data_IF_314596092496
#
_entry.id   IF_314596092496
#
_cell.length_a   1.000
_cell.length_b   1.000
_cell.length_c   1.000
_cell.angle_alpha   90.00
_cell.angle_beta   90.00
_cell.angle_gamma   90.00
#
_symmetry.space_group_name_H-M   'P 1'
#
loop_
_entity.id
_entity.type
_entity.pdbx_description
1 polymer ?
#
# COMPACT_ATOMS: atom_id res chain seq x y z
N UNK A 1 6.03 -0.71 12.14
CA UNK A 1 6.32 1.04 12.36
C UNK A 1 6.20 1.90 11.30
N UNK A 2 6.29 1.47 9.99
CA UNK A 2 5.23 2.03 8.85
C UNK A 2 3.96 2.81 9.38
N UNK A 3 2.96 2.09 9.81
CA UNK A 3 1.48 2.80 9.94
C UNK A 3 1.89 3.73 11.06
N UNK A 4 2.44 3.66 12.06
CA UNK A 4 2.41 4.55 12.94
C UNK A 4 3.37 6.33 12.82
N UNK A 5 4.14 5.98 12.00
CA UNK A 5 5.21 6.78 11.25
C UNK A 5 4.02 7.45 10.15
N UNK A 6 3.16 7.05 9.70
CA UNK A 6 2.52 7.56 8.31
C UNK A 6 0.95 8.26 9.20
N UNK A 7 0.74 7.51 10.42
CA UNK A 7 -0.58 7.82 10.76
C UNK A 7 -0.21 8.99 11.98
N UNK A 8 1.24 9.70 12.34
CA UNK A 8 1.49 10.69 13.39
C UNK A 8 2.04 11.63 12.16
N UNK A 9 2.61 11.11 10.97
CA UNK A 9 3.57 12.21 10.14
C UNK A 9 2.65 13.29 10.33
N UNK A 10 1.59 13.36 9.50
CA UNK A 10 0.15 14.55 9.36
C UNK A 10 -0.05 15.20 10.22
N UNK A 11 -0.16 14.89 11.39
CA UNK A 11 -0.75 15.48 12.22
C UNK A 11 0.56 16.39 13.16
N UNK A 12 1.84 15.81 13.06
CA UNK A 12 3.03 16.47 13.76
C UNK A 12 3.11 17.42 12.88
N UNK A 13 3.46 17.32 11.78
CA UNK A 13 3.56 18.36 10.90
C UNK A 13 2.47 19.34 10.91
N UNK A 14 1.66 19.05 10.89
CA UNK A 14 0.20 20.43 11.05
C UNK A 14 0.61 21.21 11.93
N UNK A 15 0.46 20.56 13.14
CA UNK A 15 0.97 20.54 14.50
C UNK A 15 2.13 21.74 14.82
N UNK A 16 3.18 21.66 13.74
CA UNK A 16 4.34 22.12 14.03
C UNK A 16 4.22 23.27 13.02
N UNK A 17 3.69 23.08 11.86
CA UNK A 17 3.43 24.05 10.94
C UNK A 17 2.74 25.83 11.45
N UNK A 18 1.54 25.12 12.70
CA UNK A 18 0.19 26.23 13.33
C UNK A 18 1.43 26.62 14.18
N UNK A 19 2.19 26.01 15.18
CA UNK A 19 3.06 26.20 16.26
C UNK A 19 4.19 27.37 15.94
N UNK A 20 4.91 27.21 14.91
CA UNK A 20 5.73 27.52 14.59
C UNK A 20 6.02 28.97 12.98
N UNK A 21 5.15 28.30 12.41
CA UNK A 21 4.83 29.09 10.89
C UNK A 21 6.49 28.66 10.33
N UNK A 22 6.87 27.38 10.26
CA UNK A 22 7.83 27.20 9.39
C UNK A 22 8.07 25.20 9.36
N UNK A 23 8.29 24.83 8.04
CA UNK A 23 7.99 23.36 7.50
C UNK A 23 9.54 22.92 7.96
N UNK A 24 10.67 23.64 7.94
CA UNK A 24 12.25 23.90 8.29
C UNK A 24 12.19 22.77 9.92
N UNK A 25 11.18 23.10 10.60
CA UNK A 25 10.83 22.22 12.07
C UNK A 25 10.44 21.25 12.39
N UNK A 26 9.42 21.10 11.09
CA UNK A 26 9.02 19.08 11.07
C UNK A 26 10.35 18.28 10.49
N UNK A 27 10.80 18.74 9.32
CA UNK A 27 11.96 18.06 8.96
C UNK A 27 12.89 17.78 9.96
N UNK A 28 13.41 18.90 11.08
CA UNK A 28 14.10 18.79 12.38
C UNK A 28 13.75 17.65 12.77
N UNK A 29 12.54 17.17 13.08
CA UNK A 29 11.56 16.50 13.75
C UNK A 29 12.06 15.03 12.94
N UNK A 30 11.79 14.59 12.29
CA UNK A 30 11.69 14.13 11.33
C UNK A 30 13.19 13.25 11.14
N UNK A 31 14.00 14.32 10.96
CA UNK A 31 15.45 13.69 10.93
C UNK A 31 16.69 13.41 12.16
N UNK A 32 16.10 13.94 13.28
CA UNK A 32 16.31 13.61 14.77
C UNK A 32 15.55 11.61 15.20
N UNK A 33 14.43 11.97 14.35
CA UNK A 33 13.82 10.51 14.62
C UNK A 33 14.61 9.58 13.87
N UNK A 34 14.52 9.70 12.61
CA UNK A 34 15.19 8.89 11.82
C UNK A 34 16.82 8.63 12.22
N UNK A 35 17.85 9.92 12.63
CA UNK A 35 18.86 9.43 13.31
C UNK A 35 18.90 8.78 14.43
N UNK A 36 17.96 8.63 15.34
CA UNK A 36 17.70 7.62 16.63
C UNK A 36 17.38 6.19 15.92
N UNK A 37 16.27 6.19 15.07
CA UNK A 37 16.48 5.39 15.04
C UNK A 37 17.51 3.98 14.09
N UNK A 38 18.46 5.20 12.97
CA UNK A 38 19.46 4.83 12.52
C UNK A 38 20.88 4.26 13.62
N UNK A 39 20.94 5.47 15.05
CA UNK A 39 21.42 4.90 16.08
C UNK A 39 21.24 3.25 17.23
N UNK A 40 19.82 3.59 17.23
CA UNK A 40 19.25 1.97 17.74
C UNK A 40 19.42 0.82 16.74
N UNK A 41 19.89 1.24 15.54
CA UNK A 41 20.01 -0.10 14.60
C UNK A 41 21.54 -0.37 14.45
N UNK A 42 22.40 0.34 14.90
CA UNK A 42 23.78 0.39 15.02
C UNK A 42 24.53 0.07 16.24
N UNK A 43 23.62 0.54 17.41
CA UNK A 43 24.01 -0.37 18.71
C UNK A 43 23.50 -1.65 18.87
N UNK A 44 22.30 -2.33 18.44
CA UNK A 44 22.03 -3.41 17.71
C UNK A 44 22.10 -4.29 16.81
N UNK A 45 23.18 -4.34 15.94
CA UNK A 45 23.68 -4.88 14.73
C UNK A 45 24.58 -6.08 14.75
N UNK A 46 25.24 -6.39 16.24
CA UNK A 46 25.72 -7.48 16.61
C UNK A 46 25.04 -8.94 17.09
N UNK A 47 23.47 -8.04 17.37
CA UNK A 47 22.55 -8.99 17.70
C UNK A 47 21.30 -9.57 15.91
N UNK A 48 21.76 -8.70 14.93
CA UNK A 48 21.11 -9.47 13.97
C UNK A 48 22.09 -10.19 13.07
N UNK A 49 23.76 -9.57 13.28
CA UNK A 49 24.48 -10.49 12.57
C UNK A 49 24.94 -12.00 12.99
N UNK A 50 24.42 -12.08 14.05
CA UNK A 50 24.45 -13.85 14.36
C UNK A 50 23.37 -14.73 13.89
N UNK A 51 22.47 -14.70 13.44
CA UNK A 51 21.38 -15.28 12.63
C UNK A 51 21.76 -15.84 11.83
N UNK A 52 22.75 -15.56 10.38
CA UNK A 52 23.19 -15.59 9.34
C UNK A 52 24.10 -16.76 9.17
N UNK A 53 24.17 -17.50 9.84
CA UNK A 53 24.69 -18.79 9.55
C UNK A 53 23.98 -20.09 8.86
N UNK A 54 23.32 -19.02 7.85
CA UNK A 54 23.34 -19.71 6.39
C UNK A 54 23.94 -20.15 6.11
N UNK A 55 24.48 -21.92 6.24
CA UNK A 55 25.58 -22.44 5.22
C UNK A 55 25.40 -21.84 4.43
N UNK A 56 26.90 -21.74 3.68
CA UNK A 56 27.24 -21.52 2.33
C UNK A 56 26.40 -22.36 1.39
N UNK A 57 25.11 -22.00 0.83
CA UNK A 57 24.53 -22.79 -0.32
C UNK A 57 25.69 -22.13 -1.32
N UNK A 58 26.69 -23.24 -1.73
CA UNK A 58 27.69 -23.16 -2.71
C UNK A 58 26.74 -23.81 -4.07
N UNK A 59 25.39 -23.29 -4.45
CA UNK A 59 24.46 -23.19 -5.41
C UNK A 59 24.94 -22.01 -6.66
N UNK A 60 25.72 -22.00 -7.33
CA UNK A 60 26.54 -21.30 -8.52
C UNK A 60 24.90 -20.34 -8.65
N UNK A 61 25.58 -18.62 -8.53
CA UNK A 61 25.02 -17.65 -8.46
C UNK A 61 24.06 -17.77 -10.26
N UNK A 62 24.42 -18.23 -10.88
CA UNK A 62 24.04 -18.51 -12.31
C UNK A 62 23.01 -19.43 -12.30
N UNK A 63 22.71 -20.62 -11.55
CA UNK A 63 21.89 -21.63 -11.35
C UNK A 63 20.49 -20.90 -10.75
N UNK A 64 20.71 -19.95 -9.82
CA UNK A 64 19.71 -18.96 -9.25
C UNK A 64 18.94 -17.83 -9.98
N UNK A 65 20.05 -17.45 -10.98
CA UNK A 65 19.30 -16.11 -11.82
C UNK A 65 18.27 -17.20 -13.03
N UNK A 66 19.05 -18.26 -13.77
CA UNK A 66 18.35 -18.85 -14.52
C UNK A 66 16.53 -19.36 -14.05
N UNK A 67 16.88 -19.85 -12.57
CA UNK A 67 15.66 -20.44 -11.55
C UNK A 67 14.65 -19.28 -11.95
N UNK A 68 15.09 -17.50 -11.37
CA UNK A 68 14.68 -16.42 -11.14
C UNK A 68 13.37 -16.05 -12.62
N UNK A 69 14.33 -16.24 -13.93
CA UNK A 69 13.48 -16.07 -14.97
C UNK A 69 12.66 -17.07 -15.17
N UNK A 70 12.82 -18.01 -14.92
CA UNK A 70 11.89 -19.29 -15.25
C UNK A 70 10.76 -18.64 -14.45
N UNK A 71 10.44 -18.44 -13.25
CA UNK A 71 9.38 -17.65 -12.64
C UNK A 71 8.58 -17.00 -13.70
N UNK A 72 9.07 -15.77 -14.35
CA UNK A 72 8.24 -14.80 -14.73
C UNK A 72 7.40 -15.91 -16.41
N UNK A 73 7.98 -17.14 -16.52
CA UNK A 73 7.11 -17.66 -17.50
C UNK A 73 5.99 -18.20 -17.07
N UNK A 74 5.84 -17.78 -16.25
CA UNK A 74 4.00 -18.44 -15.27
C UNK A 74 3.06 -17.40 -15.27
N UNK A 75 1.99 -17.34 -16.23
CA UNK A 75 0.71 -16.49 -16.23
C UNK A 75 0.18 -15.97 -14.97
N UNK A 76 0.40 -16.93 -13.59
CA UNK A 76 0.18 -16.89 -12.29
C UNK A 76 0.71 -15.90 -11.99
N UNK A 77 2.26 -15.48 -12.05
CA UNK A 77 2.54 -14.30 -11.56
C UNK A 77 2.86 -13.38 -12.25
N UNK A 78 2.49 -13.01 -13.69
CA UNK A 78 2.29 -12.08 -14.20
C UNK A 78 0.85 -11.32 -13.38
N UNK A 79 -0.20 -11.95 -13.42
CA UNK A 79 -1.25 -11.90 -12.37
C UNK A 79 -1.13 -11.09 -11.33
N UNK A 80 -0.16 -11.60 -10.37
CA UNK A 80 -0.27 -11.50 -8.84
C UNK A 80 1.21 -10.13 -9.13
N UNK A 81 1.98 -10.08 -10.06
CA UNK A 81 2.50 -8.89 -10.46
C UNK A 81 2.04 -7.65 -10.40
N UNK A 82 0.82 -7.84 -11.28
CA UNK A 82 -0.56 -6.75 -11.63
C UNK A 82 -1.22 -6.45 -10.96
N UNK A 83 -1.71 -7.63 -9.63
CA UNK A 83 -2.63 -7.04 -8.34
C UNK A 83 -1.71 -6.18 -7.67
N UNK A 84 -0.25 -6.40 -7.22
CA UNK A 84 0.59 -5.78 -6.51
C UNK A 84 0.74 -4.43 -6.87
N UNK A 85 0.88 -4.19 -8.27
CA UNK A 85 1.02 -3.16 -9.37
C UNK A 85 -0.40 -2.16 -8.49
N UNK A 86 -0.87 -2.38 -8.99
CA UNK A 86 -2.50 -1.88 -9.01
C UNK A 86 -2.61 -1.97 -7.40
N UNK A 87 -2.90 -2.41 -6.63
CA UNK A 87 -3.05 -2.31 -5.06
C UNK A 87 -2.37 -0.96 -4.37
N UNK A 88 -0.81 -1.45 -4.42
CA UNK A 88 -0.06 -0.16 -3.82
C UNK A 88 -0.30 0.73 -4.89
N UNK A 89 -0.52 0.85 -6.57
CA UNK A 89 -0.32 2.32 -7.38
C UNK A 89 -2.13 2.62 -6.82
N UNK A 90 -3.01 2.34 -6.32
CA UNK A 90 -4.18 2.79 -5.46
C UNK A 90 -3.99 3.60 -4.22
N UNK A 91 -3.42 2.63 -3.79
CA UNK A 91 -2.66 2.94 -1.89
C UNK A 91 -2.44 4.62 -1.61
N UNK A 92 -1.08 4.05 -2.64
CA UNK A 92 0.30 5.37 -3.06
C UNK A 92 -0.73 6.78 -3.56
N UNK A 93 -1.37 6.32 -4.63
CA UNK A 93 -2.23 7.75 -5.51
C UNK A 93 -3.34 8.07 -3.95
N UNK A 94 -3.79 7.69 -3.38
CA UNK A 94 -4.89 8.19 -2.22
C UNK A 94 -4.37 8.68 -1.40
N UNK A 95 -3.09 8.03 -1.11
CA UNK A 95 -2.67 8.79 0.10
C UNK A 95 -1.52 9.46 -0.11
N UNK A 96 -1.06 10.11 -0.95
CA UNK A 96 -0.66 11.22 -2.33
C UNK A 96 -1.48 11.90 -2.26
N UNK A 97 -2.77 11.92 -3.16
CA UNK A 97 -3.48 13.17 -3.96
C UNK A 97 -4.47 13.42 -2.89
N UNK A 98 -5.58 12.44 -2.02
CA UNK A 98 -6.37 13.36 -1.55
C UNK A 98 -6.12 14.21 -0.58
N UNK A 99 -4.98 14.67 -0.08
CA UNK A 99 -5.08 15.90 0.75
C UNK A 99 -4.99 17.32 0.16
N UNK A 100 -4.93 17.22 -1.48
CA UNK A 100 -4.57 18.26 -2.65
C UNK A 100 -6.30 18.49 -2.98
N UNK A 101 -6.52 16.76 -3.06
CA UNK A 101 -8.19 16.80 -3.36
C UNK A 101 -8.96 17.77 -2.56
N UNK A 102 -8.64 17.29 -1.12
CA UNK A 102 -9.90 18.42 -0.09
C UNK A 102 -9.19 19.67 -0.05
N UNK A 103 -8.07 20.05 -0.16
CA UNK A 103 -7.42 21.36 0.11
C UNK A 103 -7.74 22.62 -0.81
N UNK A 104 -7.13 21.96 -2.10
CA UNK A 104 -6.79 22.57 -3.36
C UNK A 104 -8.35 22.75 -3.77
N UNK A 105 -8.60 20.94 -4.35
CA UNK A 105 -9.89 21.08 -5.32
C UNK A 105 -11.34 20.83 -4.39
N UNK A 106 -11.16 20.99 -3.20
CA UNK A 106 -12.61 21.26 -2.10
C UNK A 106 -12.65 21.96 -1.19
N UNK A 107 -11.52 22.92 -0.88
CA UNK A 107 -11.82 24.45 -0.43
C UNK A 107 -11.98 23.71 1.46
N UNK A 108 -11.49 22.39 1.68
CA UNK A 108 -11.50 22.06 3.29
C UNK A 108 -10.32 22.71 3.54
N UNK A 109 -10.61 23.16 4.89
CA UNK A 109 -9.52 23.56 6.07
C UNK A 109 -8.43 22.58 6.14
N UNK A 110 -7.23 22.66 5.93
CA UNK A 110 -5.78 21.99 6.18
C UNK A 110 -5.95 21.35 7.00
N UNK A 111 -6.35 21.62 8.39
CA UNK A 111 -6.36 20.79 9.62
C UNK A 111 -7.30 19.63 9.44
N UNK A 112 -8.24 19.96 8.97
CA UNK A 112 -8.96 19.02 8.71
C UNK A 112 -8.98 17.79 8.02
N UNK A 113 -8.06 18.54 6.67
CA UNK A 113 -7.88 17.26 5.66
C UNK A 113 -7.05 16.30 6.02
N UNK A 114 -5.85 17.19 6.88
CA UNK A 114 -4.96 16.73 7.71
C UNK A 114 -5.27 15.74 8.55
N UNK A 115 -6.28 16.33 9.37
CA UNK A 115 -6.84 14.89 10.54
C UNK A 115 -7.38 13.69 9.69
N UNK A 116 -8.26 13.79 8.28
CA UNK A 116 -8.74 12.60 7.53
C UNK A 116 -7.35 11.58 7.03
N UNK A 117 -6.17 12.64 6.85
CA UNK A 117 -4.97 11.55 6.15
C UNK A 117 -4.40 10.70 6.97
N UNK A 118 -4.60 11.56 8.88
CA UNK A 118 -4.25 10.78 9.51
C UNK A 118 -4.85 9.34 9.49
N UNK A 119 -6.65 9.53 9.53
CA UNK A 119 -7.33 8.40 9.87
C UNK A 119 -7.09 7.54 8.49
N UNK A 120 -7.30 7.87 7.54
CA UNK A 120 -6.59 7.13 6.73
C UNK A 120 -5.61 5.64 6.50
N UNK A 121 -4.39 6.67 7.10
CA UNK A 121 -3.78 6.18 7.29
C UNK A 121 -3.32 5.05 8.79
N UNK A 122 -4.03 5.61 9.70
CA UNK A 122 -4.15 5.18 10.66
C UNK A 122 -5.14 3.49 10.31
N UNK A 123 -6.33 4.10 9.78
CA UNK A 123 -6.63 2.91 9.04
C UNK A 123 -6.43 1.56 8.99
N UNK A 124 -5.27 2.08 7.88
CA UNK A 124 -4.67 0.68 7.46
C UNK A 124 -3.46 0.03 8.14
N UNK A 125 -3.62 1.05 9.17
CA UNK A 125 -2.40 0.40 10.12
C UNK A 125 -3.65 -0.49 11.30
N UNK A 126 -4.96 -0.33 11.27
CA UNK A 126 -5.84 -1.06 12.33
C UNK A 126 -6.19 -2.19 11.20
N UNK A 127 -6.33 -1.87 10.15
CA UNK A 127 -6.21 -2.97 9.01
C UNK A 127 -5.92 -4.04 8.98
N UNK A 128 -4.49 -3.76 9.27
CA UNK A 128 -3.09 -4.82 9.48
C UNK A 128 -3.58 -5.80 10.29
N UNK A 129 -3.73 -4.81 12.06
CA UNK A 129 -3.59 -5.65 13.18
C UNK A 129 -4.95 -6.33 13.25
N UNK A 130 -6.18 -6.14 12.71
CA UNK A 130 -7.46 -6.41 12.44
C UNK A 130 -7.04 -7.75 11.79
N UNK A 131 -6.23 -8.05 10.49
CA UNK A 131 -5.96 -9.30 10.04
C UNK A 131 -5.15 -10.01 10.76
N UNK A 132 -4.24 -9.88 11.61
CA UNK A 132 -3.73 -11.11 12.55
C UNK A 132 -4.92 -11.34 13.22
N UNK A 133 -5.79 -10.98 13.78
CA UNK A 133 -6.87 -11.29 14.81
C UNK A 133 -7.78 -12.12 13.88
N UNK A 134 -7.98 -12.43 12.59
CA UNK A 134 -9.22 -12.78 11.80
C UNK A 134 -8.40 -13.86 10.72
N UNK A 135 -7.64 -13.82 10.46
CA UNK A 135 -6.90 -14.70 9.19
C UNK A 135 -7.04 -16.10 9.38
N UNK A 136 -7.44 -16.31 10.60
CA UNK A 136 -7.16 -17.76 11.39
C UNK A 136 -8.47 -18.39 11.24
N UNK A 137 -9.40 -17.88 10.74
CA UNK A 137 -10.53 -17.71 10.74
C UNK A 137 -11.52 -17.78 9.28
N UNK A 138 -10.86 -16.84 8.75
CA UNK A 138 -11.24 -16.49 7.29
C UNK A 138 -10.33 -17.08 6.01
N UNK A 139 -11.36 -18.03 5.23
CA UNK A 139 -10.36 -17.87 3.92
C UNK A 139 -9.57 -16.39 3.26
N UNK A 140 -8.54 -16.67 2.53
CA UNK A 140 -7.67 -15.58 2.34
C UNK A 140 -8.38 -14.96 0.70
N UNK A 141 -9.00 -15.79 0.24
CA UNK A 141 -9.76 -15.21 -1.15
C UNK A 141 -10.95 -14.54 -0.90
N UNK A 142 -11.28 -15.02 -0.06
CA UNK A 142 -13.17 -14.06 0.85
C UNK A 142 -12.61 -13.05 1.38
N UNK A 143 -11.50 -13.06 2.32
CA UNK A 143 -11.21 -11.31 2.77
C UNK A 143 -10.53 -10.44 2.15
N UNK A 144 -9.76 -10.94 1.01
CA UNK A 144 -9.58 -10.17 -0.24
C UNK A 144 -10.78 -9.33 -1.17
N UNK A 145 -11.50 -10.50 -1.40
CA UNK A 145 -12.91 -9.70 -2.14
C UNK A 145 -13.25 -8.96 -1.41
N UNK A 146 -13.85 -9.22 -0.34
CA UNK A 146 -14.34 -8.27 1.11
C UNK A 146 -13.77 -6.75 0.85
N UNK A 147 -12.17 -7.00 1.31
CA UNK A 147 -11.56 -5.68 1.24
C UNK A 147 -11.55 -4.72 -0.07
N UNK A 148 -11.25 -5.42 -1.34
CA UNK A 148 -11.39 -5.01 -2.24
C UNK A 148 -12.52 -4.18 -2.89
N UNK A 149 -13.55 -5.31 -2.77
CA UNK A 149 -15.11 -4.84 -2.73
C UNK A 149 -15.19 -3.06 -1.36
N UNK A 150 -14.68 -3.10 -0.45
CA UNK A 150 -14.62 -2.38 0.60
C UNK A 150 -13.80 -0.77 0.31
N UNK A 151 -12.76 -1.39 -0.60
CA UNK A 151 -12.16 -0.22 -1.59
C UNK A 151 -13.21 0.42 -2.73
N UNK A 152 -13.42 -0.19 -3.35
CA UNK A 152 -14.11 0.33 -4.34
C UNK A 152 -15.49 1.51 -3.87
N UNK A 153 -16.33 0.83 -2.95
CA UNK A 153 -17.05 1.26 -2.16
C UNK A 153 -16.66 2.93 -1.37
N UNK A 154 -15.50 3.04 -1.10
CA UNK A 154 -14.64 3.31 -0.57
C UNK A 154 -14.28 5.04 -1.82
N UNK A 155 -13.83 4.52 -2.58
CA UNK A 155 -13.32 5.43 -4.05
C UNK A 155 -14.59 5.97 -4.74
N UNK A 156 -15.32 4.82 -4.94
CA UNK A 156 -16.53 5.76 -4.91
C UNK A 156 -17.49 7.02 -4.21
N UNK A 157 -17.18 6.68 -3.06
CA UNK A 157 -17.34 7.31 -1.97
C UNK A 157 -16.87 8.56 -2.15
N UNK A 158 -15.54 8.80 -2.66
CA UNK A 158 -14.83 9.57 -3.01
C UNK A 158 -15.36 10.06 -4.29
N UNK A 159 -15.59 9.77 -5.37
CA UNK A 159 -15.82 9.98 -6.32
C UNK A 159 -17.28 10.80 -6.28
N UNK A 160 -18.27 10.29 -5.89
CA UNK A 160 -19.72 10.58 -6.21
C UNK A 160 -19.85 12.38 -5.41
N UNK A 161 -19.16 12.34 -3.90
CA UNK A 161 -19.25 13.21 -3.16
C UNK A 161 -19.90 14.63 -2.88
N UNK A 162 -21.50 13.77 -2.89
CA UNK A 162 -22.59 14.99 -2.69
C UNK A 162 -22.36 16.05 -1.57
N UNK A 163 -21.01 15.02 -0.39
CA UNK A 163 -20.48 16.01 0.78
C UNK A 163 -19.17 15.84 1.09
N UNK A 164 -18.66 16.41 1.05
CA UNK A 164 -17.00 16.37 1.99
C UNK A 164 -16.93 15.07 3.06
N UNK A 165 -18.14 15.20 3.86
CA UNK A 165 -18.49 14.09 4.67
C UNK A 165 -18.26 12.70 4.25
N UNK A 166 -19.16 12.75 3.22
CA UNK A 166 -18.77 11.30 2.89
C UNK A 166 -18.26 10.65 2.05
N UNK A 167 -17.29 11.81 1.52
CA UNK A 167 -15.94 11.42 0.88
C UNK A 167 -14.71 11.06 1.84
N UNK A 168 -14.72 11.78 3.19
CA UNK A 168 -14.07 11.88 4.74
C UNK A 168 -14.24 10.16 4.64
N UNK A 169 -15.92 9.89 4.69
CA UNK A 169 -15.65 7.96 4.68
C UNK A 169 -15.33 7.09 4.30
N UNK A 170 -15.44 6.99 2.73
CA UNK A 170 -15.33 7.26 1.83
C UNK A 170 -13.07 6.12 2.13
N UNK A 171 -12.52 7.37 2.16
CA UNK A 171 -10.95 7.53 2.41
C UNK A 171 -10.78 6.73 3.64
N UNK A 172 -11.33 7.24 4.69
CA UNK A 172 -11.37 5.90 5.93
C UNK A 172 -11.79 4.35 5.72
N UNK A 173 -13.00 4.44 5.38
CA UNK A 173 -12.72 2.75 4.28
C UNK A 173 -11.71 2.05 3.73
N UNK A 174 -11.66 3.03 2.58
CA UNK A 174 -10.13 2.71 2.13
C UNK A 174 -8.90 2.32 2.73
N UNK A 175 -8.68 3.39 3.63
CA UNK A 175 -7.60 2.86 4.74
C UNK A 175 -7.84 1.61 5.22
N UNK A 176 -9.05 1.19 6.30
CA UNK A 176 -9.33 0.42 7.25
C UNK A 176 -8.64 -1.04 5.92
N UNK A 177 -9.28 -1.09 4.87
CA UNK A 177 -9.54 -2.12 3.31
C UNK A 177 -8.59 -2.73 3.19
N UNK A 178 -7.34 -1.32 2.78
CA UNK A 178 -6.25 -1.66 2.05
C UNK A 178 -5.56 -2.34 3.37
N UNK A 179 -5.71 -2.05 4.47
CA UNK A 179 -4.27 -2.98 5.76
C UNK A 179 -4.38 -3.89 5.28
N UNK A 180 -5.60 -4.73 4.92
CA UNK A 180 -5.20 -6.55 4.76
C UNK A 180 -4.42 -6.58 3.55
N UNK A 181 -5.15 -6.02 2.54
CA UNK A 181 -4.68 -6.66 1.31
C UNK A 181 -3.12 -6.80 0.60
N UNK A 182 -1.90 -6.09 1.17
CA UNK A 182 -0.96 -6.68 1.01
C UNK A 182 -0.08 -7.87 2.08
N UNK A 183 -0.10 -7.86 2.88
CA UNK A 183 -0.28 -9.38 3.85
C UNK A 183 -0.40 -10.56 3.61
N UNK A 184 -2.04 -10.37 2.59
CA UNK A 184 -2.92 -11.56 2.47
C UNK A 184 -2.17 -12.08 0.95
N UNK A 185 -1.91 -10.96 0.37
CA UNK A 185 -1.53 -11.10 -0.89
C UNK A 185 -0.16 -12.35 -0.61
N UNK A 186 1.06 -11.86 -0.55
CA UNK A 186 1.98 -12.24 0.00
C UNK A 186 1.79 -13.65 0.66
N UNK A 187 1.02 -13.86 1.80
CA UNK A 187 0.88 -14.79 2.65
C UNK A 187 0.19 -16.42 1.26
N UNK A 188 -0.55 -15.48 0.18
CA UNK A 188 -1.03 -16.62 -0.36
C UNK A 188 -0.32 -17.22 -1.80
N UNK A 189 0.92 -15.98 -1.89
CA UNK A 189 2.17 -16.58 -2.93
C UNK A 189 2.62 -17.84 -2.60
N UNK A 190 3.29 -18.75 -1.69
CA UNK A 190 3.49 -19.94 -1.60
C UNK A 190 2.01 -21.37 -1.97
N UNK A 191 1.16 -20.61 -2.18
CA UNK A 191 0.11 -21.67 -3.05
C UNK A 191 0.17 -21.53 -4.08
N UNK A 192 0.23 -20.66 -4.66
CA UNK A 192 0.53 -20.02 -6.29
C UNK A 192 2.17 -20.98 -7.24
N UNK A 193 2.76 -20.96 -6.20
CA UNK A 193 4.04 -21.30 -7.05
C UNK A 193 4.95 -22.24 -6.47
N UNK A 194 5.78 -22.79 -7.08
CA UNK A 194 6.61 -24.28 -6.29
C UNK A 194 7.36 -23.48 -5.26
N UNK A 195 7.91 -24.26 -4.46
CA UNK A 195 8.69 -23.93 -2.86
C UNK A 195 9.89 -23.14 -3.57
N UNK A 196 10.52 -23.67 -4.33
CA UNK A 196 11.88 -22.62 -5.00
C UNK A 196 11.65 -21.57 -5.64
N UNK A 197 10.43 -21.26 -6.07
CA UNK A 197 10.31 -19.77 -6.91
C UNK A 197 9.50 -19.20 -5.26
N UNK A 198 9.72 -18.86 -4.54
CA UNK A 198 8.64 -18.10 -3.50
C UNK A 198 9.04 -16.79 -3.29
N UNK A 199 10.29 -16.75 -2.96
CA UNK A 199 11.45 -15.95 -2.76
C UNK A 199 11.52 -15.27 -3.97
N UNK A 200 11.82 -15.16 -4.86
CA UNK A 200 11.99 -14.61 -6.22
C UNK A 200 10.83 -13.95 -6.65
N UNK A 201 9.34 -14.94 -6.30
CA UNK A 201 8.09 -14.41 -6.79
C UNK A 201 7.62 -13.46 -5.67
N UNK A 202 8.01 -12.99 -4.76
CA UNK A 202 7.92 -12.24 -3.40
C UNK A 202 8.86 -11.07 -4.17
N UNK A 203 9.64 -10.94 -4.84
CA UNK A 203 10.59 -10.26 -4.90
C UNK A 203 10.68 -9.07 -5.97
N UNK A 204 9.82 -9.82 -7.16
CA UNK A 204 8.80 -9.21 -8.04
C UNK A 204 8.07 -8.39 -7.95
N UNK A 205 7.29 -9.56 -6.93
CA UNK A 205 5.85 -8.42 -6.67
C UNK A 205 6.01 -7.33 -6.09
N UNK A 206 7.13 -7.19 -5.00
CA UNK A 206 7.14 -5.74 -4.29
C UNK A 206 8.08 -5.13 -5.05
N UNK A 207 8.82 -5.19 -6.47
CA UNK A 207 9.52 -4.55 -7.41
C UNK A 207 7.90 -4.08 -8.10
N UNK A 208 7.30 -4.92 -8.63
CA UNK A 208 6.13 -4.36 -9.26
C UNK A 208 5.01 -3.51 -8.40
N UNK A 209 4.56 -3.43 -7.14
CA UNK A 209 3.96 -2.81 -5.85
C UNK A 209 4.84 -1.42 -5.81
N UNK A 210 6.19 -1.35 -5.83
CA UNK A 210 6.91 0.17 -5.81
C UNK A 210 6.87 0.84 -7.39
N UNK A 211 6.94 -0.22 -8.21
CA UNK A 211 6.38 0.36 -9.80
C UNK A 211 5.39 0.96 -9.34
N UNK A 212 3.87 0.43 -9.53
CA UNK A 212 2.88 0.78 -9.03
C UNK A 212 2.26 2.14 -8.65
N UNK A 213 2.98 1.94 -7.04
CA UNK A 213 2.92 3.18 -5.96
C UNK A 213 3.76 4.38 -6.89
N UNK A 214 4.71 4.21 -7.40
CA UNK A 214 5.70 5.42 -8.86
C UNK A 214 4.93 5.89 -10.00
N UNK A 215 4.32 4.40 -10.91
CA UNK A 215 3.57 5.05 -11.86
C UNK A 215 2.41 5.60 -11.75
N UNK A 216 1.16 4.84 -10.86
CA UNK A 216 0.27 5.41 -10.55
C UNK A 216 -0.07 6.39 -10.42
N UNK A 217 0.76 6.73 -8.94
CA UNK A 217 0.30 7.91 -8.55
C UNK A 217 0.87 9.39 -9.44
N UNK A 218 1.94 8.99 -10.34
CA UNK A 218 2.36 9.99 -11.33
C UNK A 218 1.45 10.26 -12.36
N UNK A 219 0.71 8.71 -12.66
CA UNK A 219 -0.32 9.52 -13.66
C UNK A 219 -1.36 10.24 -13.19
N UNK A 220 -1.97 9.85 -12.19
CA UNK A 220 -2.92 10.71 -11.82
C UNK A 220 -2.65 11.90 -11.32
N UNK A 221 -1.35 12.18 -10.65
CA UNK A 221 -0.61 13.78 -10.77
C UNK A 221 -1.10 14.41 -12.02
N UNK A 222 -0.43 13.72 -13.05
CA UNK A 222 -0.45 14.39 -14.75
C UNK A 222 -2.11 14.30 -15.24
N UNK A 223 -3.04 13.54 -14.50
CA UNK A 223 -4.46 13.56 -14.98
C UNK A 223 -5.09 15.12 -14.27
N UNK A 224 -4.67 14.94 -12.50
CA UNK A 224 -5.04 15.82 -12.11
C UNK A 224 -4.69 17.72 -12.38
N UNK A 225 -3.35 17.56 -13.04
CA UNK A 225 -3.09 19.21 -13.36
C UNK A 225 -3.81 19.51 -15.10
N UNK A 226 -3.89 18.42 -15.80
CA UNK A 226 -4.50 18.26 -17.13
C UNK A 226 -5.81 18.71 -17.21
N UNK A 227 -6.75 17.67 -16.24
CA UNK A 227 -8.26 18.27 -15.90
C UNK A 227 -8.60 18.41 -15.07
N UNK A 228 -8.61 18.11 -13.57
CA UNK A 228 -8.86 18.67 -12.33
C UNK A 228 -8.48 17.73 -11.21
N UNK A 229 -8.14 18.28 -9.92
CA UNK A 229 -8.09 17.44 -8.80
C UNK A 229 -9.67 16.05 -8.32
N UNK A 230 -10.27 16.49 -9.01
CA UNK A 230 -11.72 15.45 -9.09
C UNK A 230 -11.15 14.54 -9.90
N UNK A 231 -10.18 13.98 -11.09
CA UNK A 231 -10.34 12.87 -11.28
C UNK A 231 -9.78 11.59 -10.42
N UNK A 232 -9.44 12.05 -9.43
CA UNK A 232 -9.04 11.40 -8.67
C UNK A 232 -10.27 10.13 -8.40
N UNK A 233 -11.06 10.82 -8.07
CA UNK A 233 -12.49 9.88 -7.42
C UNK A 233 -12.35 8.68 -9.05
N UNK A 234 -12.58 9.11 -10.12
CA UNK A 234 -13.16 7.78 -11.46
C UNK A 234 -11.52 7.49 -11.24
N UNK A 235 -10.79 7.85 -11.22
CA UNK A 235 -9.30 6.86 -11.39
C UNK A 235 -9.08 5.86 -10.27
N UNK A 236 -9.20 6.74 -9.05
CA UNK A 236 -9.36 5.32 -7.75
C UNK A 236 -10.39 3.95 -8.20
N UNK A 237 -11.31 4.37 -8.03
CA UNK A 237 -12.81 3.61 -8.77
C UNK A 237 -12.17 2.72 -10.13
N UNK A 238 -11.29 2.93 -10.92
CA UNK A 238 -10.87 2.50 -11.89
C UNK A 238 -9.85 1.26 -12.03
N UNK A 239 -9.32 1.95 -10.79
CA UNK A 239 -8.01 1.06 -10.59
C UNK A 239 -8.58 -0.45 -9.76
N UNK A 240 -9.16 -0.20 -8.93
CA UNK A 240 -9.90 -0.83 -7.52
C UNK A 240 -10.86 -1.72 -8.26
N UNK A 241 -12.05 -1.35 -9.25
CA UNK A 241 -12.12 -2.24 -10.15
C UNK A 241 -11.74 -2.92 -10.94
N UNK A 242 -10.48 -2.41 -11.74
CA UNK A 242 -9.58 -3.60 -12.56
C UNK A 242 -9.00 -4.40 -11.25
N UNK A 243 -8.28 -4.29 -9.74
CA UNK A 243 -7.91 -4.62 -9.09
C UNK A 243 -8.49 -6.50 -8.97
N UNK A 244 -10.26 -5.86 -8.65
CA UNK A 244 -11.31 -6.88 -8.55
C UNK A 244 -11.18 -8.02 -9.16
N UNK A 245 -11.23 -7.36 -10.91
CA UNK A 245 -11.57 -8.20 -12.15
C UNK A 245 -9.99 -9.26 -12.24
N UNK A 246 -9.32 -8.93 -12.03
CA UNK A 246 -8.24 -9.79 -12.09
C UNK A 246 -8.13 -10.47 -10.81
N UNK A 247 -8.32 -9.93 -9.38
CA UNK A 247 -8.52 -11.06 -8.54
C UNK A 247 -9.26 -12.17 -8.84
N UNK A 248 -10.79 -11.91 -9.17
CA UNK A 248 -11.17 -12.55 -9.20
C UNK A 248 -11.14 -13.79 -10.90
N UNK A 249 -10.53 -12.97 -11.52
CA UNK A 249 -9.53 -14.25 -12.69
C UNK A 249 -8.93 -15.23 -11.96
N UNK A 250 -8.02 -14.38 -11.00
CA UNK A 250 -6.70 -15.63 -10.28
C UNK A 250 -7.69 -16.73 -9.62
N UNK A 251 -8.49 -16.19 -8.93
CA UNK A 251 -9.22 -16.80 -7.94
C UNK A 251 -9.89 -18.44 -8.70
N UNK A 252 -10.56 -18.02 -10.21
CA UNK A 252 -11.06 -18.93 -10.97
C UNK A 252 -9.82 -19.49 -11.89
N UNK A 253 -8.87 -19.23 -12.02
CA UNK A 253 -7.63 -20.22 -12.40
C UNK A 253 -7.43 -20.99 -11.69
N UNK A 254 -7.40 -20.58 -10.28
CA UNK A 254 -6.69 -21.61 -9.32
C UNK A 254 -7.59 -22.80 -9.04
N UNK A 255 -9.19 -22.40 -9.05
CA UNK A 255 -10.30 -23.43 -8.69
C UNK A 255 -10.52 -24.46 -10.22
N UNK A 256 -10.17 -23.86 -11.34
CA UNK A 256 -10.07 -24.97 -12.45
C UNK A 256 -9.31 -25.91 -13.02
N UNK A 257 -7.89 -25.65 -11.80
CA UNK A 257 -6.76 -26.89 -12.03
C UNK A 257 -6.57 -27.50 -10.57
#
# INVERSE_FOLDING_TARGET
CFGIGATLGPLIMTAILQASSSWRWGYGVASVTMGLVAFIFILTQSRWSGSNKVAPQTSSREGRATRGLDTLTLPVVWMSLLLFFLYTGAESTAGQWAYSLFTEGRSVPESRASFWMSIYWGGLTVGRVLLGAVVDRLNVSSLLRMCILATIIGSALIWWHPTNTLSFLGLALMGIAEGPIFPSLISDTPRRVCAGQVDTTIGFQVAAASLGAAALSSLAGVLAERVSLEILGPFLVVCTALMFTLHETVVRHAEGV
#
